data_IF_591966156790
#
_entry.id   IF_591966156790
#
_cell.length_a   1.000
_cell.length_b   1.000
_cell.length_c   1.000
_cell.angle_alpha   90.00
_cell.angle_beta   90.00
_cell.angle_gamma   90.00
#
_symmetry.space_group_name_H-M   'P 1'
#
loop_
_entity.id
_entity.type
_entity.pdbx_description
1 polymer ?
#
# COMPACT_ATOMS: atom_id res chain seq x y z
N UNK A 1 10.40 19.29 -11.16
CA UNK A 1 9.26 18.48 -10.82
C UNK A 1 8.22 18.57 -10.34
N UNK A 2 7.12 19.48 -9.94
CA UNK A 2 6.42 19.14 -8.82
C UNK A 2 5.60 18.17 -8.62
N UNK A 3 5.66 17.95 -7.67
CA UNK A 3 5.06 16.74 -6.84
C UNK A 3 3.72 16.73 -6.89
N UNK A 4 2.79 15.42 -7.11
CA UNK A 4 1.40 15.61 -7.32
C UNK A 4 0.26 16.22 -6.49
N UNK A 5 -0.38 16.49 -6.54
CA UNK A 5 -1.68 17.28 -5.71
C UNK A 5 -2.00 16.32 -4.72
N UNK A 6 -2.15 16.48 -3.59
CA UNK A 6 -2.22 16.03 -2.63
C UNK A 6 -4.10 16.33 -2.46
N UNK A 7 -4.88 14.98 -1.96
CA UNK A 7 -6.12 14.94 -1.67
C UNK A 7 -6.52 14.94 -0.12
N UNK A 8 -7.66 14.85 0.48
CA UNK A 8 -7.64 14.67 1.30
C UNK A 8 -7.94 12.88 1.99
N UNK A 9 -8.45 12.18 0.74
CA UNK A 9 -8.34 11.18 1.11
C UNK A 9 -6.91 10.41 0.73
N UNK A 10 -6.03 10.88 0.67
CA UNK A 10 -4.86 10.26 0.14
C UNK A 10 -4.68 9.83 1.32
N UNK A 11 -3.50 8.42 1.02
CA UNK A 11 -2.60 7.92 2.25
C UNK A 11 -1.43 7.89 1.73
N UNK A 12 -0.39 8.55 2.80
CA UNK A 12 0.88 9.23 3.17
C UNK A 12 1.53 7.85 3.46
N UNK A 13 2.44 6.92 3.26
CA UNK A 13 3.83 6.51 4.20
C UNK A 13 5.04 7.27 3.95
N UNK A 14 5.57 7.07 4.89
CA UNK A 14 7.24 7.44 5.44
C UNK A 14 7.82 6.21 4.76
N UNK A 15 8.56 6.66 4.07
CA UNK A 15 9.80 5.38 3.15
C UNK A 15 11.10 5.69 4.16
N UNK A 16 11.66 6.29 4.77
CA UNK A 16 12.47 6.91 5.73
C UNK A 16 12.02 6.77 6.90
N UNK A 17 12.75 5.88 7.93
CA UNK A 17 12.25 6.38 9.49
C UNK A 17 13.26 8.01 10.08
N UNK A 18 12.24 9.04 10.01
CA UNK A 18 12.57 10.20 9.91
C UNK A 18 13.19 10.57 11.13
N UNK A 19 13.00 9.70 12.21
CA UNK A 19 13.55 10.07 13.84
C UNK A 19 14.61 10.51 13.71
N UNK A 20 15.49 9.96 12.47
CA UNK A 20 17.15 9.80 12.41
C UNK A 20 17.64 11.25 11.75
N UNK A 21 16.76 11.91 11.62
CA UNK A 21 16.93 12.90 10.28
C UNK A 21 16.76 14.07 11.42
N UNK A 22 15.58 13.87 12.02
CA UNK A 22 15.08 15.26 12.86
C UNK A 22 16.59 15.85 13.77
N UNK A 23 15.85 17.19 13.38
CA UNK A 23 16.43 18.24 14.22
C UNK A 23 15.74 18.94 15.08
N UNK A 24 16.05 20.49 16.02
CA UNK A 24 15.57 21.46 16.42
C UNK A 24 15.02 22.07 15.73
N UNK A 25 15.56 22.50 14.31
CA UNK A 25 15.41 23.82 13.20
C UNK A 25 14.00 22.83 12.45
N UNK A 26 13.55 21.83 12.45
CA UNK A 26 12.33 21.19 11.80
C UNK A 26 10.86 21.91 12.29
N UNK A 27 9.60 22.29 11.40
CA UNK A 27 8.51 22.64 11.72
C UNK A 27 8.22 21.59 12.82
N UNK A 28 7.58 22.55 13.37
CA UNK A 28 6.94 21.88 14.80
C UNK A 28 5.44 20.69 14.32
N UNK A 29 5.02 21.16 13.09
CA UNK A 29 3.88 20.77 12.65
C UNK A 29 4.61 19.52 11.86
N UNK A 30 5.15 19.60 10.94
CA UNK A 30 5.60 18.39 10.51
C UNK A 30 6.20 17.35 11.59
N UNK A 31 6.91 17.83 12.66
CA UNK A 31 7.01 16.50 13.76
C UNK A 31 6.19 15.98 14.20
N UNK A 32 4.48 16.90 14.24
CA UNK A 32 3.56 16.30 15.43
C UNK A 32 2.55 15.31 14.14
N UNK A 33 3.19 15.30 12.52
CA UNK A 33 2.76 14.28 11.88
C UNK A 33 3.28 13.12 11.22
N UNK A 34 4.39 13.28 11.63
CA UNK A 34 5.11 11.77 11.31
C UNK A 34 4.98 10.77 11.93
N UNK A 35 4.40 10.41 13.06
CA UNK A 35 3.96 9.50 13.77
C UNK A 35 2.37 8.98 12.54
N UNK A 36 1.87 9.59 12.14
CA UNK A 36 0.39 9.62 11.42
C UNK A 36 0.72 8.84 10.31
N UNK A 37 1.87 9.46 9.57
CA UNK A 37 2.12 9.01 8.21
C UNK A 37 2.75 7.53 7.79
N UNK A 38 2.10 6.62 8.66
CA UNK A 38 2.08 4.98 8.45
C UNK A 38 1.31 4.26 7.88
N UNK A 39 0.68 4.89 6.74
CA UNK A 39 0.16 4.16 5.50
C UNK A 39 -0.77 3.67 6.34
N UNK A 40 -1.80 3.82 7.26
CA UNK A 40 -3.11 3.77 7.75
C UNK A 40 -4.23 4.54 7.86
N UNK A 41 -3.76 5.98 7.28
CA UNK A 41 -4.95 7.11 7.60
C UNK A 41 -4.60 8.13 6.85
N UNK A 42 -6.02 8.30 6.10
CA UNK A 42 -6.04 9.33 5.12
C UNK A 42 -5.77 11.02 5.48
N UNK A 43 -5.09 12.01 4.42
CA UNK A 43 -5.24 12.74 5.18
C UNK A 43 -6.12 13.71 5.86
N UNK A 44 -7.28 13.81 5.72
CA UNK A 44 -8.30 14.26 6.34
C UNK A 44 -8.21 14.02 7.91
N UNK A 45 -7.93 12.21 7.93
CA UNK A 45 -7.91 11.90 9.17
C UNK A 45 -6.67 12.20 10.25
N UNK A 46 -5.74 12.08 9.79
CA UNK A 46 -4.44 12.63 9.80
C UNK A 46 -4.31 14.03 10.61
N UNK A 47 -4.99 14.91 9.76
CA UNK A 47 -5.58 16.34 10.30
C UNK A 47 -6.68 16.89 11.71
N UNK A 48 -7.05 15.45 11.80
CA UNK A 48 -7.58 15.50 13.07
C UNK A 48 -7.24 14.67 14.11
N UNK A 49 -6.32 13.82 13.70
CA UNK A 49 -5.58 13.33 14.66
C UNK A 49 -4.08 14.07 15.06
N UNK A 50 -4.01 14.54 14.92
CA UNK A 50 -2.72 15.72 14.88
C UNK A 50 -3.01 17.61 15.36
N UNK A 51 -4.83 17.23 15.13
CA UNK A 51 -4.78 19.18 15.72
C UNK A 51 -4.29 19.57 14.82
N UNK A 52 -4.69 19.90 13.90
CA UNK A 52 -3.87 20.55 12.54
C UNK A 52 -4.82 20.98 11.27
N UNK A 53 -5.09 22.09 10.48
CA UNK A 53 -5.12 22.47 9.52
C UNK A 53 -4.75 21.80 8.42
N UNK A 54 -5.98 21.25 7.88
CA UNK A 54 -6.11 19.89 6.97
C UNK A 54 -5.13 20.69 5.22
N UNK A 55 -5.68 21.96 5.17
CA UNK A 55 -4.25 22.51 3.97
C UNK A 55 -2.86 22.34 4.37
N UNK A 56 -2.56 22.75 5.51
CA UNK A 56 -1.39 22.58 6.39
C UNK A 56 -0.51 21.48 6.29
N UNK A 57 -1.59 20.10 6.48
CA UNK A 57 -1.13 18.87 6.48
C UNK A 57 -0.74 18.56 5.42
N UNK A 58 -1.53 19.05 4.03
CA UNK A 58 -1.06 19.16 2.68
C UNK A 58 -0.05 19.08 1.95
N UNK A 59 0.06 20.65 2.74
CA UNK A 59 1.53 21.14 2.47
C UNK A 59 2.46 20.72 2.77
N UNK A 60 2.66 19.73 4.40
CA UNK A 60 3.58 18.87 4.55
C UNK A 60 3.51 17.86 3.91
N UNK A 61 2.51 17.28 3.81
CA UNK A 61 2.89 15.90 2.99
C UNK A 61 3.30 16.09 1.31
N UNK A 62 2.65 17.07 0.72
CA UNK A 62 3.44 17.47 -0.35
C UNK A 62 5.08 17.64 -0.46
N UNK A 63 5.57 18.34 0.76
CA UNK A 63 6.86 18.96 0.57
C UNK A 63 7.86 17.25 0.85
N UNK A 64 7.51 16.35 1.92
CA UNK A 64 7.81 15.31 2.12
C UNK A 64 7.72 14.00 0.55
N UNK A 65 6.72 14.17 -0.31
CA UNK A 65 7.05 14.11 -1.41
C UNK A 65 7.98 14.41 -2.69
N UNK A 66 7.74 15.79 -2.43
CA UNK A 66 9.06 16.56 -3.33
C UNK A 66 10.68 15.81 -3.10
N UNK A 67 10.73 15.51 -1.77
CA UNK A 67 12.09 15.11 -1.43
C UNK A 67 12.13 13.49 -1.42
N UNK A 68 10.98 12.83 -1.64
CA UNK A 68 10.75 11.38 -1.68
C UNK A 68 11.13 10.82 -0.37
N UNK A 69 11.02 11.86 0.53
CA UNK A 69 10.28 10.93 1.79
C UNK A 69 9.55 10.23 2.32
N UNK A 70 8.50 10.81 1.28
CA UNK A 70 7.07 9.67 1.79
C UNK A 70 6.53 9.29 0.36
N UNK A 71 5.68 8.48 0.32
CA UNK A 71 4.84 8.02 -1.02
C UNK A 71 3.57 8.14 -0.49
N UNK A 72 2.18 8.27 -1.27
CA UNK A 72 0.61 8.19 -1.40
C UNK A 72 0.82 6.66 -1.97
N UNK A 73 -0.15 5.71 -1.01
CA UNK A 73 -0.94 4.58 -1.58
C UNK A 73 -2.30 4.71 -1.18
N UNK A 74 -2.77 3.34 -1.90
CA UNK A 74 -4.34 3.15 -1.79
C UNK A 74 -4.62 2.83 -0.22
N UNK A 75 -6.06 3.33 0.16
CA UNK A 75 -6.13 2.83 1.07
C UNK A 75 -6.74 1.12 1.40
N UNK A 76 -6.01 0.65 2.65
CA UNK A 76 -5.49 -0.43 2.87
C UNK A 76 -7.50 -1.25 3.21
N UNK A 77 -8.07 -2.35 2.22
CA UNK A 77 -9.48 -3.04 2.67
C UNK A 77 -8.70 -4.27 2.19
N UNK A 78 -9.72 -5.20 2.77
CA UNK A 78 -9.71 -6.46 2.62
C UNK A 78 -10.07 -6.90 1.42
N UNK A 79 -10.45 -6.23 1.03
CA UNK A 79 -11.65 -6.55 -0.76
C UNK A 79 -11.00 -5.93 -1.29
N UNK A 80 -9.48 -5.48 -1.59
CA UNK A 80 -8.81 -5.08 -2.65
C UNK A 80 -8.16 -6.33 -3.00
N UNK A 81 -7.68 -5.95 -4.60
CA UNK A 81 -7.02 -6.76 -5.16
C UNK A 81 -5.55 -6.53 -5.26
N UNK A 82 -4.46 -7.57 -5.20
CA UNK A 82 -3.13 -7.36 -5.80
C UNK A 82 -2.29 -8.22 -6.23
N UNK A 83 -1.90 -7.89 -7.07
CA UNK A 83 -0.93 -8.72 -7.74
C UNK A 83 0.71 -8.41 -7.91
N UNK A 84 1.14 -9.87 -7.75
CA UNK A 84 2.83 -9.78 -7.60
C UNK A 84 3.23 -9.23 -8.81
N UNK A 85 4.75 -8.67 -9.06
CA UNK A 85 5.50 -7.66 -10.02
C UNK A 85 6.97 -8.56 -9.88
N UNK A 86 7.46 -8.32 -11.02
CA UNK A 86 8.90 -9.21 -11.07
C UNK A 86 9.69 -8.55 -9.67
N UNK A 87 9.77 -7.25 -9.51
CA UNK A 87 10.47 -6.53 -8.39
C UNK A 87 10.50 -7.09 -7.10
N UNK A 88 9.87 -8.20 -7.00
CA UNK A 88 10.07 -8.94 -5.64
C UNK A 88 11.09 -10.00 -5.95
N UNK A 89 11.67 -10.37 -7.03
CA UNK A 89 12.67 -11.38 -7.48
C UNK A 89 13.83 -11.32 -6.12
N UNK A 90 14.22 -9.69 -5.74
CA UNK A 90 15.85 -9.32 -4.89
C UNK A 90 15.40 -10.19 -3.42
N UNK A 91 13.60 -10.30 -3.20
CA UNK A 91 13.63 -10.78 -1.48
C UNK A 91 14.36 -12.20 -1.96
N UNK A 92 14.33 -12.96 -2.72
CA UNK A 92 15.48 -14.30 -2.58
C UNK A 92 17.02 -14.37 -2.64
N UNK A 93 17.42 -13.37 -2.97
CA UNK A 93 18.92 -13.28 -3.71
C UNK A 93 19.51 -12.43 -2.62
N UNK A 94 18.79 -11.23 -1.50
CA UNK A 94 19.10 -10.06 -1.28
C UNK A 94 18.89 -10.37 0.57
N UNK A 95 19.91 -10.79 1.47
CA UNK A 95 19.51 -11.67 2.94
C UNK A 95 18.87 -9.77 3.33
N UNK A 96 19.42 -8.73 3.03
CA UNK A 96 18.97 -7.41 3.50
C UNK A 96 17.36 -6.93 3.23
N UNK A 97 17.03 -7.35 1.95
CA UNK A 97 15.74 -7.15 2.06
C UNK A 97 14.86 -8.15 2.62
N UNK A 98 15.26 -9.53 2.80
CA UNK A 98 14.72 -10.25 3.76
C UNK A 98 14.76 -9.87 5.19
N UNK A 99 15.74 -9.53 5.62
CA UNK A 99 15.76 -8.96 7.18
C UNK A 99 14.94 -7.77 7.56
N UNK A 100 15.23 -6.86 6.54
CA UNK A 100 14.02 -5.52 6.31
C UNK A 100 12.58 -5.89 6.00
N UNK A 101 12.25 -6.96 5.39
CA UNK A 101 10.64 -7.37 5.46
C UNK A 101 10.44 -8.19 6.39
N UNK A 102 11.00 -8.42 6.77
CA UNK A 102 10.55 -9.73 8.20
C UNK A 102 10.59 -8.39 9.88
N UNK A 103 11.82 -7.43 9.46
CA UNK A 103 11.26 -6.87 10.85
C UNK A 103 10.07 -5.83 10.49
N UNK A 104 9.82 -5.41 9.83
CA UNK A 104 9.14 -4.79 9.64
C UNK A 104 7.77 -4.67 9.24
N UNK A 105 6.96 -6.30 8.79
CA UNK A 105 5.86 -6.99 8.85
C UNK A 105 5.86 -7.96 9.67
N UNK A 106 6.79 -8.67 10.56
CA UNK A 106 5.94 -9.53 11.70
C UNK A 106 5.71 -8.77 13.14
N UNK A 107 4.42 -9.26 13.44
CA UNK A 107 3.82 -8.98 15.24
C UNK A 107 5.24 -9.31 16.08
N UNK A 108 4.49 -8.04 17.06
CA UNK A 108 5.30 -7.68 18.42
C UNK A 108 5.21 -9.67 19.07
N UNK A 109 6.47 -10.02 19.62
CA UNK A 109 6.68 -11.38 19.85
C UNK A 109 6.47 -12.87 19.16
N UNK A 110 6.56 -12.49 17.68
CA UNK A 110 6.31 -13.68 17.11
C UNK A 110 7.46 -14.23 16.59
N UNK A 111 8.18 -15.01 16.07
CA UNK A 111 9.29 -15.04 15.33
C UNK A 111 9.50 -15.25 13.87
N UNK A 112 10.35 -14.50 13.24
CA UNK A 112 10.57 -14.53 11.91
C UNK A 112 10.23 -15.12 10.82
N UNK A 113 9.43 -15.08 9.79
CA UNK A 113 9.34 -16.12 9.15
C UNK A 113 10.45 -15.88 8.30
N UNK A 114 10.98 -17.17 7.41
CA UNK A 114 12.22 -17.08 6.71
C UNK A 114 11.66 -16.29 5.45
N UNK A 115 12.80 -16.00 4.48
CA UNK A 115 12.51 -15.24 3.71
C UNK A 115 11.66 -16.46 2.05
N UNK A 116 11.85 -17.58 1.88
CA UNK A 116 11.33 -18.43 1.15
C UNK A 116 9.50 -17.99 1.32
N UNK A 117 9.04 -18.04 2.81
CA UNK A 117 7.84 -18.17 2.84
C UNK A 117 7.31 -17.07 2.61
N UNK A 118 7.36 -16.07 3.42
CA UNK A 118 7.42 -14.44 2.51
C UNK A 118 6.91 -14.05 1.13
N UNK A 119 8.39 -14.50 0.70
CA UNK A 119 8.20 -14.96 -1.02
C UNK A 119 7.27 -15.30 -1.31
N UNK A 120 6.45 -16.70 -0.66
CA UNK A 120 5.50 -17.70 -1.18
C UNK A 120 4.05 -17.30 -0.68
N UNK A 121 4.17 -16.21 0.61
CA UNK A 121 2.98 -15.33 0.61
C UNK A 121 2.59 -14.24 -0.38
N UNK A 122 3.46 -13.88 -0.70
CA UNK A 122 3.52 -12.28 -1.93
C UNK A 122 2.86 -13.46 -3.22
N UNK A 123 3.99 -14.72 -3.53
CA UNK A 123 3.33 -15.07 -4.99
C UNK A 123 1.68 -15.93 -4.96
N UNK A 124 1.46 -15.82 -3.71
CA UNK A 124 0.12 -16.37 -3.67
C UNK A 124 -1.22 -15.09 -4.00
N UNK A 125 -0.51 -13.48 -4.11
CA UNK A 125 -1.46 -12.63 -4.22
C UNK A 125 -1.83 -12.32 -6.12
N UNK A 126 -3.23 -12.47 -6.47
CA UNK A 126 -3.30 -12.79 -8.09
C UNK A 126 -4.43 -11.98 -8.43
N UNK A 127 -4.65 -11.69 -10.05
CA UNK A 127 -5.62 -11.13 -10.03
C UNK A 127 -6.99 -12.04 -9.90
N UNK A 128 -7.97 -11.61 -9.49
CA UNK A 128 -8.83 -12.41 -9.28
C UNK A 128 -9.47 -12.66 -8.11
N UNK A 129 -8.29 -12.66 -6.98
CA UNK A 129 -8.60 -12.66 -5.42
C UNK A 129 -7.77 -11.58 -4.29
N UNK A 130 -9.61 -11.31 -3.74
CA UNK A 130 -9.38 -10.25 -3.05
C UNK A 130 -8.21 -10.85 -1.82
N UNK A 131 -7.87 -9.56 -0.62
CA UNK A 131 -7.33 -10.38 0.41
C UNK A 131 -8.15 -10.85 1.49
N UNK A 132 -8.85 -10.76 1.38
CA UNK A 132 -9.94 -11.74 2.31
C UNK A 132 -9.57 -13.03 2.02
N UNK A 133 -9.80 -13.48 0.76
CA UNK A 133 -9.64 -14.66 0.65
C UNK A 133 -8.06 -15.51 0.65
N UNK A 134 -7.09 -14.44 0.40
CA UNK A 134 -5.91 -14.81 0.24
C UNK A 134 -5.46 -15.46 1.96
N UNK A 135 -6.14 -14.38 2.87
CA UNK A 135 -6.07 -14.44 3.96
C UNK A 135 -6.51 -15.94 4.42
N UNK A 136 -7.56 -16.73 3.93
CA UNK A 136 -8.47 -17.57 4.19
C UNK A 136 -7.28 -18.68 3.49
N UNK A 137 -7.10 -18.56 2.31
CA UNK A 137 -5.53 -19.72 1.64
C UNK A 137 -4.49 -19.67 2.86
N UNK A 138 -3.92 -19.37 3.27
CA UNK A 138 -2.75 -19.26 4.41
C UNK A 138 -2.45 -19.49 5.47
N UNK A 139 -4.08 -18.98 6.06
CA UNK A 139 -4.58 -19.64 7.23
C UNK A 139 -3.32 -19.51 8.22
N UNK A 140 -2.70 -20.57 9.38
CA UNK A 140 -2.12 -19.71 10.02
C UNK A 140 -0.86 -19.31 9.67
N UNK A 141 -0.61 -19.07 8.85
CA UNK A 141 1.05 -18.20 8.24
C UNK A 141 0.76 -16.80 8.37
N UNK A 142 -0.72 -16.62 8.23
CA UNK A 142 -0.89 -14.81 8.27
C UNK A 142 -0.62 -14.47 10.11
N UNK A 143 -0.98 -15.27 10.73
CA UNK A 143 -1.29 -15.05 12.44
C UNK A 143 0.26 -14.29 12.83
N UNK A 144 1.54 -14.86 12.44
CA UNK A 144 2.96 -13.80 12.46
C UNK A 144 3.11 -12.57 12.05
N UNK A 145 2.21 -12.30 11.23
CA UNK A 145 2.04 -11.44 10.03
C UNK A 145 1.25 -10.47 10.43
N UNK A 146 1.52 -8.55 10.39
CA UNK A 146 0.13 -7.89 10.35
C UNK A 146 0.21 -7.77 8.27
N UNK A 147 -0.88 -8.35 8.07
CA UNK A 147 -1.37 -8.06 6.94
C UNK A 147 -1.20 -6.84 6.31
N UNK A 148 -1.53 -5.80 6.86
CA UNK A 148 -1.60 -4.04 6.54
C UNK A 148 -0.30 -4.10 6.29
N UNK A 149 0.97 -4.37 7.31
CA UNK A 149 2.28 -4.16 7.13
C UNK A 149 2.89 -4.99 5.85
N UNK A 150 2.81 -5.49 5.61
CA UNK A 150 2.70 -6.64 4.62
C UNK A 150 2.57 -6.31 3.37
N UNK A 151 1.21 -5.92 2.95
CA UNK A 151 1.15 -5.14 1.80
C UNK A 151 1.91 -4.09 1.63
N UNK A 152 1.37 -3.28 2.66
CA UNK A 152 2.68 -1.68 2.70
C UNK A 152 3.87 -1.98 1.77
N UNK A 153 4.24 -2.93 2.82
CA UNK A 153 6.20 -2.74 2.37
C UNK A 153 5.94 -3.92 1.04
N UNK A 154 5.35 -4.29 0.68
CA UNK A 154 5.28 -4.71 -1.47
C UNK A 154 5.07 -3.99 -1.96
N UNK A 155 4.17 -2.49 -1.64
CA UNK A 155 4.14 -1.88 -2.30
C UNK A 155 4.61 -0.59 -2.52
N UNK A 156 5.65 -0.03 -1.28
CA UNK A 156 6.93 0.49 -1.14
C UNK A 156 7.63 0.16 -1.92
N UNK A 157 8.01 -1.35 -1.57
CA UNK A 157 9.11 -2.19 -3.00
C UNK A 157 8.65 -2.26 -4.42
N UNK A 158 7.45 -1.91 -4.47
CA UNK A 158 7.17 -2.49 -6.01
C UNK A 158 7.19 -3.33 -6.27
N UNK A 159 6.95 -4.53 -5.54
CA UNK A 159 6.55 -5.58 -5.42
C UNK A 159 5.33 -6.89 -5.73
N UNK A 160 4.19 -5.69 -5.37
CA UNK A 160 2.48 -5.25 -5.78
C UNK A 160 2.21 -4.55 -6.66
N UNK A 161 1.22 -4.72 -6.62
CA UNK A 161 0.37 -3.26 -7.32
C UNK A 161 -1.06 -4.03 -6.85
N UNK A 162 -1.99 -2.71 -6.63
CA UNK A 162 -3.22 -2.84 -6.69
C UNK A 162 -3.84 -3.04 -7.57
N UNK A 163 -5.07 -3.70 -8.08
CA UNK A 163 -5.50 -3.89 -9.18
C UNK A 163 -7.03 -3.01 -9.49
N UNK A 164 -6.99 -2.16 -9.51
CA UNK A 164 -8.28 -1.24 -9.95
C UNK A 164 -9.84 -1.31 -10.65
N UNK A 165 -10.77 -1.81 -10.03
CA UNK A 165 -11.73 -2.30 -11.37
C UNK A 165 -12.74 -1.36 -11.25
N UNK A 166 -12.80 -0.65 -12.80
CA UNK A 166 -14.29 0.23 -13.18
C UNK A 166 -15.23 -0.44 -13.88
N UNK A 167 -16.62 -0.19 -13.31
CA UNK A 167 -17.60 -0.56 -14.15
C UNK A 167 -17.71 -0.16 -15.53
N UNK A 168 -18.02 -0.74 -16.51
CA UNK A 168 -17.60 -0.25 -17.44
C UNK A 168 -19.28 -0.27 -18.33
N UNK A 169 -19.41 0.45 -18.71
CA UNK A 169 -20.69 0.62 -19.21
C UNK A 169 -20.52 0.46 -20.69
N UNK A 170 -21.53 -1.12 -21.28
CA UNK A 170 -21.13 -1.00 -22.83
C UNK A 170 -22.26 -0.71 -23.11
N UNK A 171 -22.44 0.14 -24.28
CA UNK A 171 -23.81 0.32 -25.08
C UNK A 171 -23.64 -0.54 -25.92
N UNK A 172 -23.17 -1.62 -26.40
CA UNK A 172 -23.18 -2.93 -27.38
C UNK A 172 -24.45 -3.29 -27.34
N UNK A 173 -25.95 -2.92 -28.14
CA UNK A 173 -26.71 -3.54 -28.48
C UNK A 173 -25.99 -4.58 -29.29
N UNK A 174 -26.24 -5.98 -29.56
CA UNK A 174 -26.22 -7.12 -29.77
C UNK A 174 -26.94 -6.65 -31.62
N UNK A 175 -26.27 -6.87 -32.85
CA UNK A 175 -27.40 -6.45 -33.71
C UNK A 175 -28.27 -7.34 -33.94
N UNK A 176 -29.74 -7.63 -33.46
CA UNK A 176 -30.58 -8.36 -34.02
C UNK A 176 -30.39 -9.34 -35.25
N UNK A 177 -30.09 -10.44 -35.03
CA UNK A 177 -30.00 -11.54 -36.12
C UNK A 177 -31.34 -11.40 -36.64
N UNK A 178 -31.62 -10.63 -37.48
CA UNK A 178 -32.48 -11.43 -38.64
C UNK A 178 -32.51 -12.10 -39.12
N UNK A 179 -33.41 -13.55 -38.34
CA UNK A 179 -33.85 -14.89 -38.87
C UNK A 179 -34.74 -14.29 -40.18
N UNK A 180 -34.15 -13.81 -41.59
CA UNK A 180 -34.77 -14.51 -42.70
C UNK A 180 -35.15 -15.89 -42.85
N UNK A 181 -36.32 -16.35 -42.29
CA UNK A 181 -36.62 -17.35 -42.64
C UNK A 181 -36.91 -17.62 -44.25
N UNK A 182 -36.49 -18.46 -45.45
CA UNK A 182 -37.22 -19.49 -46.34
C UNK A 182 -38.44 -18.92 -46.91
N UNK A 183 -38.17 -19.08 -47.98
CA UNK A 183 -39.19 -19.90 -49.00
C UNK A 183 -38.26 -21.06 -50.19
#
# INVERSE_FOLDING_TARGET
VQPPPVHDWDVPVLLLDMSKFMNDSWDLTLVRLIPFLNGTSHVRRIAQLADADVLLVKQCVQHLLYYSFAMLIDIFQFSNIYVLRPQVAPMLSDPHIESECASYVMLPGCDALPGPVLWHMYSMLRYGRTLHDWIGLLGNQVQAVDVRRFITFGVIKGFVRRVHQYPIYSSYQKPLRNSVDTL
#
